data_IF_677613790728
#
_entry.id   IF_677613790728
#
_cell.length_a   1.000
_cell.length_b   1.000
_cell.length_c   1.000
_cell.angle_alpha   90.00
_cell.angle_beta   90.00
_cell.angle_gamma   90.00
#
_symmetry.space_group_name_H-M   'P 1'
#
loop_
_entity.id
_entity.type
_entity.pdbx_description
1 polymer ?
#
# COMPACT_ATOMS: atom_id res chain seq x y z
N UNK A 1 -64.25 50.04 52.58
CA UNK A 1 -64.07 51.31 52.49
C UNK A 1 -63.40 51.71 51.35
N UNK A 2 -64.38 53.00 50.77
CA UNK A 2 -64.72 53.74 49.84
C UNK A 2 -63.74 53.73 48.23
N UNK A 3 -64.10 53.18 47.28
CA UNK A 3 -64.57 54.42 46.34
C UNK A 3 -63.54 55.26 45.81
N UNK A 4 -62.96 55.47 45.03
CA UNK A 4 -63.04 56.52 43.83
C UNK A 4 -62.67 56.11 42.43
N UNK A 5 -63.98 56.45 41.78
CA UNK A 5 -64.12 56.50 40.01
C UNK A 5 -63.79 57.98 39.66
N UNK A 6 -62.80 58.23 39.10
CA UNK A 6 -62.95 59.17 37.74
C UNK A 6 -62.95 58.68 36.10
N UNK A 7 -63.90 59.39 35.40
CA UNK A 7 -63.92 59.48 34.05
C UNK A 7 -63.31 60.20 33.42
N UNK A 8 -62.90 59.57 32.08
CA UNK A 8 -63.23 59.91 30.82
C UNK A 8 -62.28 61.57 30.16
N UNK A 9 -62.06 61.28 28.52
CA UNK A 9 -62.56 61.52 27.55
C UNK A 9 -61.36 60.74 26.40
N UNK A 10 -62.62 60.41 25.48
CA UNK A 10 -61.87 59.68 24.15
C UNK A 10 -62.40 60.96 23.21
N UNK A 11 -61.32 60.65 22.24
CA UNK A 11 -60.99 61.80 20.77
C UNK A 11 -60.76 60.23 19.46
N UNK A 12 -61.49 60.54 18.87
CA UNK A 12 -61.05 59.84 17.73
C UNK A 12 -59.97 60.31 17.03
N UNK A 13 -59.10 59.90 16.10
CA UNK A 13 -58.65 60.73 14.54
C UNK A 13 -58.15 59.44 13.49
N UNK A 14 -58.83 59.00 12.67
CA UNK A 14 -58.47 59.09 11.10
C UNK A 14 -57.42 57.75 10.85
N UNK A 15 -57.64 57.27 10.39
CA UNK A 15 -57.48 55.99 9.32
C UNK A 15 -55.95 56.38 8.56
N UNK A 16 -54.70 55.83 8.37
CA UNK A 16 -53.89 55.66 7.44
C UNK A 16 -53.86 54.39 6.92
N UNK A 17 -54.09 53.50 5.41
CA UNK A 17 -53.78 52.50 5.23
C UNK A 17 -52.48 52.64 4.43
N UNK A 18 -51.45 52.20 5.30
CA UNK A 18 -50.04 51.96 4.46
C UNK A 18 -49.76 49.77 4.46
N UNK A 19 -50.21 49.78 3.19
CA UNK A 19 -49.90 48.46 2.60
C UNK A 19 -48.54 48.11 2.47
N UNK A 20 -47.96 47.28 3.39
CA UNK A 20 -46.40 46.80 3.78
C UNK A 20 -46.17 45.67 2.43
N UNK A 21 -45.78 45.53 1.44
CA UNK A 21 -45.53 44.63 0.90
C UNK A 21 -44.29 43.68 1.72
N UNK A 22 -44.56 42.43 1.94
CA UNK A 22 -43.77 41.70 2.73
C UNK A 22 -43.56 40.69 1.34
N UNK A 23 -41.81 41.55 1.25
CA UNK A 23 -40.89 41.34 0.33
C UNK A 23 -40.23 39.63 1.04
N UNK A 24 -40.77 38.57 0.65
CA UNK A 24 -40.40 37.49 1.16
C UNK A 24 -38.78 36.98 0.68
N UNK A 25 -37.43 37.62 1.00
CA UNK A 25 -36.36 37.07 0.68
C UNK A 25 -36.61 35.42 0.44
N UNK A 26 -36.45 35.06 -0.70
CA UNK A 26 -36.53 33.76 -0.11
C UNK A 26 -34.95 33.16 -0.67
N UNK A 27 -33.70 32.87 0.58
CA UNK A 27 -32.63 32.90 0.10
C UNK A 27 -32.30 31.39 0.02
N UNK A 28 -32.05 31.62 -1.61
CA UNK A 28 -31.34 30.38 -2.48
C UNK A 28 -30.26 29.70 -1.35
N UNK A 29 -30.37 29.20 -0.93
CA UNK A 29 -28.78 28.36 -0.22
C UNK A 29 -28.51 27.55 -1.31
N UNK A 30 -27.70 28.35 -1.97
CA UNK A 30 -26.39 27.67 -3.11
C UNK A 30 -25.88 26.37 -2.62
N UNK A 31 -26.59 25.17 -2.70
CA UNK A 31 -25.75 23.99 -1.94
C UNK A 31 -24.93 23.74 -3.23
N UNK A 32 -23.46 24.85 -2.55
CA UNK A 32 -22.18 24.85 -2.89
C UNK A 32 -22.22 23.01 -2.74
N UNK A 33 -21.82 22.20 -3.80
CA UNK A 33 -21.31 20.94 -3.56
C UNK A 33 -19.96 20.80 -3.52
N UNK A 34 -19.54 21.11 -2.53
CA UNK A 34 -18.26 20.95 -2.45
C UNK A 34 -17.96 19.64 -2.03
N UNK A 35 -17.13 19.18 -2.50
CA UNK A 35 -16.42 17.45 -2.48
C UNK A 35 -15.98 17.69 -1.01
N UNK A 36 -17.30 16.73 -0.52
CA UNK A 36 -16.98 16.18 1.02
C UNK A 36 -15.80 15.54 1.55
N UNK A 37 -14.64 16.32 1.54
CA UNK A 37 -13.68 15.43 2.08
C UNK A 37 -13.91 14.75 3.19
N UNK A 38 -12.78 13.57 3.08
CA UNK A 38 -12.90 12.55 4.20
C UNK A 38 -11.59 12.83 4.95
N UNK A 39 -11.37 13.09 6.06
CA UNK A 39 -10.22 12.86 6.92
C UNK A 39 -9.52 11.62 7.51
N UNK A 40 -8.88 11.53 8.01
CA UNK A 40 -8.17 9.93 8.30
C UNK A 40 -9.44 9.33 9.20
N UNK A 41 -9.74 10.14 10.37
CA UNK A 41 -10.70 9.51 11.01
C UNK A 41 -11.75 8.38 10.07
N UNK A 42 -12.35 9.32 9.10
CA UNK A 42 -13.35 9.37 8.32
C UNK A 42 -13.24 7.80 7.48
N UNK A 43 -11.72 8.12 6.30
CA UNK A 43 -11.05 6.78 5.81
C UNK A 43 -11.02 5.90 7.25
N UNK A 44 -10.85 5.64 7.78
CA UNK A 44 -10.28 4.97 8.91
C UNK A 44 -11.60 3.91 9.17
N UNK A 45 -13.02 5.28 9.06
CA UNK A 45 -14.26 4.24 9.71
C UNK A 45 -14.31 3.19 8.18
N UNK A 46 -14.46 4.04 6.97
CA UNK A 46 -14.74 2.88 5.98
C UNK A 46 -13.80 1.39 5.84
N UNK A 47 -12.71 1.75 6.18
CA UNK A 47 -11.62 0.83 6.12
C UNK A 47 -12.56 0.14 7.19
N UNK A 48 -12.68 0.33 8.43
CA UNK A 48 -13.23 -0.80 9.27
C UNK A 48 -14.88 -1.13 9.04
N UNK A 49 -15.47 -0.33 8.55
CA UNK A 49 -16.47 -1.04 7.53
C UNK A 49 -16.44 -2.00 6.27
N UNK A 50 -15.44 -1.71 5.77
CA UNK A 50 -14.82 -3.08 4.82
C UNK A 50 -14.35 -3.89 5.46
N UNK A 51 -13.57 -4.16 6.85
CA UNK A 51 -13.50 -5.27 7.48
C UNK A 51 -14.72 -6.03 8.18
N UNK A 52 -15.20 -5.46 8.40
CA UNK A 52 -16.65 -5.74 9.30
C UNK A 52 -17.79 -6.49 8.13
N UNK A 53 -17.74 -5.26 6.93
CA UNK A 53 -18.95 -6.44 5.55
C UNK A 53 -17.96 -7.47 5.26
N UNK A 54 -16.46 -7.80 5.32
CA UNK A 54 -15.95 -8.82 4.98
C UNK A 54 -16.58 -9.72 5.61
N UNK A 55 -16.27 -10.01 6.70
CA UNK A 55 -16.42 -10.74 8.17
C UNK A 55 -18.01 -11.23 8.61
N UNK A 56 -18.52 -10.25 7.83
CA UNK A 56 -20.17 -10.23 7.90
C UNK A 56 -20.63 -11.50 6.68
N UNK A 57 -19.45 -11.48 5.32
CA UNK A 57 -19.83 -11.92 3.90
C UNK A 57 -21.19 -11.12 3.49
N UNK A 58 -21.16 -9.82 3.79
CA UNK A 58 -22.34 -9.33 3.69
C UNK A 58 -22.01 -7.30 2.41
N UNK A 59 -21.39 -7.61 1.86
CA UNK A 59 -21.34 -6.99 0.66
C UNK A 59 -22.44 -5.19 1.24
N UNK A 60 -23.50 -5.53 1.16
CA UNK A 60 -24.48 -4.99 0.91
C UNK A 60 -24.41 -3.66 2.25
N UNK A 61 -23.84 -3.90 3.49
CA UNK A 61 -23.11 -3.16 4.08
C UNK A 61 -22.34 -1.79 3.73
N UNK A 62 -21.52 -2.01 2.71
CA UNK A 62 -20.78 -1.36 2.11
C UNK A 62 -21.37 0.16 1.44
N UNK A 63 -21.18 1.38 1.60
CA UNK A 63 -21.30 2.12 0.82
C UNK A 63 -21.29 2.64 -0.72
N UNK A 64 -21.10 2.04 -0.86
CA UNK A 64 -20.70 1.91 -2.73
C UNK A 64 -21.11 3.02 -3.77
N UNK A 65 -20.54 3.54 -4.52
CA UNK A 65 -21.04 4.14 -5.61
C UNK A 65 -21.45 3.49 -6.52
N UNK A 66 -22.52 3.92 -6.70
CA UNK A 66 -23.28 3.73 -8.29
C UNK A 66 -22.24 2.22 -9.27
N UNK A 67 -21.13 3.13 -9.64
CA UNK A 67 -20.19 2.53 -10.34
C UNK A 67 -18.79 2.75 -9.84
N UNK A 68 -18.69 1.09 -9.52
CA UNK A 68 -17.90 0.55 -8.32
C UNK A 68 -16.40 -0.31 -9.35
N UNK A 69 -14.99 -0.13 -8.77
CA UNK A 69 -14.70 -1.26 -9.22
C UNK A 69 -13.93 -2.24 -8.08
N UNK A 70 -14.05 -3.18 -8.48
CA UNK A 70 -13.29 -4.52 -7.42
C UNK A 70 -12.50 -5.32 -8.38
N UNK A 71 -11.14 -5.36 -8.14
CA UNK A 71 -10.08 -6.44 -7.81
C UNK A 71 -10.03 -7.36 -7.15
N UNK A 72 -9.35 -8.52 -6.95
CA UNK A 72 -8.43 -9.71 -6.33
C UNK A 72 -7.63 -10.23 -7.07
N UNK A 73 -6.27 -9.56 -6.72
CA UNK A 73 -5.18 -10.61 -7.39
C UNK A 73 -5.23 -10.17 -9.29
N UNK A 74 -5.29 -9.15 -9.34
CA UNK A 74 -5.50 -8.48 -10.69
C UNK A 74 -6.63 -8.80 -11.27
N UNK A 75 -7.58 -9.94 -10.91
CA UNK A 75 -8.90 -10.05 -11.31
C UNK A 75 -9.96 -8.99 -10.74
N UNK A 76 -10.54 -8.61 -12.24
CA UNK A 76 -12.27 -8.30 -11.41
C UNK A 76 -13.07 -8.90 -11.29
N UNK A 77 -13.37 -9.00 -10.28
CA UNK A 77 -14.35 -9.92 -9.42
C UNK A 77 -15.96 -9.58 -8.84
N UNK A 78 -16.96 -10.09 -9.01
CA UNK A 78 -18.17 -9.90 -8.58
C UNK A 78 -18.07 -9.72 -6.81
N UNK A 79 -18.28 -8.43 -6.14
CA UNK A 79 -17.78 -8.38 -4.97
C UNK A 79 -18.88 -9.02 -3.95
N UNK A 80 -18.27 -9.57 -2.50
CA UNK A 80 -19.88 -9.98 -2.19
C UNK A 80 -20.02 -11.61 -2.36
N UNK A 81 -19.33 -12.02 -3.71
CA UNK A 81 -19.87 -13.67 -4.45
C UNK A 81 -19.05 -14.20 -4.69
N UNK A 82 -17.29 -13.87 -4.80
CA UNK A 82 -16.25 -14.38 -5.55
C UNK A 82 -15.47 -14.04 -4.40
N UNK A 83 -13.83 -14.94 -4.99
CA UNK A 83 -12.98 -14.57 -3.59
C UNK A 83 -12.74 -14.62 -2.73
N UNK A 84 -12.04 -13.68 -1.81
CA UNK A 84 -12.02 -13.78 -0.62
C UNK A 84 -13.84 -13.13 0.21
N UNK A 85 -14.28 -12.72 -0.23
CA UNK A 85 -15.56 -12.49 0.08
C UNK A 85 -16.37 -14.24 0.34
N UNK A 86 -16.26 -15.40 -0.29
CA UNK A 86 -16.88 -16.59 0.15
C UNK A 86 -16.08 -17.31 0.80
N UNK A 87 -14.80 -17.00 1.11
CA UNK A 87 -13.66 -17.69 1.29
C UNK A 87 -13.01 -17.52 2.84
N UNK A 88 -13.16 -16.05 3.14
CA UNK A 88 -13.18 -15.32 4.57
C UNK A 88 -13.35 -16.51 5.81
N UNK A 89 -12.57 -16.45 6.59
CA UNK A 89 -13.22 -16.92 7.70
C UNK A 89 -12.95 -15.83 9.06
N UNK A 90 -12.02 -15.64 9.63
CA UNK A 90 -11.38 -14.80 10.52
C UNK A 90 -10.13 -13.92 10.38
N UNK A 91 -9.97 -12.86 11.14
CA UNK A 91 -9.12 -11.90 11.03
C UNK A 91 -7.40 -12.28 12.27
N UNK A 92 -6.78 -12.28 11.62
CA UNK A 92 -5.53 -13.02 12.61
C UNK A 92 -4.87 -11.25 13.50
N UNK A 93 -3.69 -11.31 14.24
CA UNK A 93 -3.53 -10.13 15.14
C UNK A 93 -2.94 -9.05 14.41
N UNK A 94 -2.66 -9.25 13.00
CA UNK A 94 -1.68 -8.30 12.76
C UNK A 94 -2.65 -7.26 11.92
N UNK A 95 -2.72 -6.04 11.52
CA UNK A 95 -2.94 -4.98 10.96
C UNK A 95 -2.38 -3.62 11.09
N UNK A 96 -2.17 -3.13 9.50
CA UNK A 96 -1.09 -1.85 9.39
C UNK A 96 -2.03 -0.79 8.32
N UNK A 97 -2.42 0.45 9.04
CA UNK A 97 -3.40 1.29 7.87
C UNK A 97 -2.40 2.50 7.57
N UNK A 98 -2.84 2.96 6.25
CA UNK A 98 -1.96 3.72 5.69
C UNK A 98 -3.06 5.01 4.77
N UNK A 99 -2.98 5.94 5.31
CA UNK A 99 -4.35 6.80 4.59
C UNK A 99 -3.65 8.15 3.95
N UNK A 100 -4.38 8.44 3.26
CA UNK A 100 -3.91 9.47 1.90
C UNK A 100 -5.47 10.68 1.70
N UNK A 101 -5.59 11.33 3.07
CA UNK A 101 -7.10 12.27 3.16
C UNK A 101 -7.19 12.96 1.78
N UNK A 102 -5.91 13.37 1.57
CA UNK A 102 -5.73 14.32 -0.09
C UNK A 102 -6.51 13.80 -1.23
N UNK A 103 -6.09 12.39 -1.21
CA UNK A 103 -7.07 11.64 -2.02
C UNK A 103 -7.94 10.88 -2.25
N UNK A 104 -8.46 10.38 -0.67
CA UNK A 104 -9.39 9.94 -0.80
C UNK A 104 -8.87 8.30 -0.51
N UNK A 105 -7.89 8.09 -0.16
CA UNK A 105 -7.27 6.54 -0.09
C UNK A 105 -6.86 6.62 1.21
N UNK A 106 -6.93 5.06 1.05
CA UNK A 106 -7.02 4.03 2.60
C UNK A 106 -6.20 2.65 2.27
N UNK A 107 -5.40 2.37 2.82
CA UNK A 107 -4.94 0.90 2.63
C UNK A 107 -4.65 0.27 4.00
N UNK A 108 -5.12 -1.17 4.04
CA UNK A 108 -4.60 -1.77 4.94
C UNK A 108 -3.92 -3.12 4.91
N UNK A 109 -3.13 -3.43 5.86
CA UNK A 109 -2.03 -4.58 5.75
C UNK A 109 -2.60 -5.63 6.76
N UNK A 110 -3.13 -6.96 6.87
CA UNK A 110 -3.83 -7.81 7.53
C UNK A 110 -3.57 -9.05 7.31
N UNK A 111 -3.31 -9.93 8.73
CA UNK A 111 -3.21 -11.23 8.38
C UNK A 111 -4.65 -11.71 8.78
N UNK A 112 -5.17 -12.86 8.10
CA UNK A 112 -6.57 -13.65 8.02
C UNK A 112 -6.04 -14.94 7.92
N UNK A 113 -7.47 -15.98 8.50
CA UNK A 113 -7.13 -16.67 7.88
C UNK A 113 -8.68 -17.41 6.57
N UNK A 114 -8.70 -18.12 5.70
CA UNK A 114 -9.54 -18.30 5.14
C UNK A 114 -9.97 -20.04 4.84
N UNK A 115 -11.43 -20.36 4.79
CA UNK A 115 -11.54 -21.45 5.08
C UNK A 115 -11.20 -22.61 3.89
N UNK A 116 -9.39 -23.28 4.54
CA UNK A 116 -9.40 -24.12 3.13
C UNK A 116 -9.16 -25.54 4.43
N UNK A 117 -9.44 -26.63 3.40
CA UNK A 117 -9.09 -28.00 4.22
C UNK A 117 -8.06 -28.15 5.22
N UNK A 118 -7.23 -27.26 4.76
CA UNK A 118 -6.04 -26.92 6.36
C UNK A 118 -6.04 -25.47 6.03
N UNK A 119 -6.31 -24.81 7.13
CA UNK A 119 -6.43 -23.33 7.43
C UNK A 119 -5.18 -22.92 7.51
N UNK A 120 -4.61 -22.04 6.93
CA UNK A 120 -3.28 -21.31 6.96
C UNK A 120 -3.07 -20.03 7.24
N UNK A 121 -2.53 -19.31 7.64
CA UNK A 121 -2.59 -17.60 7.75
C UNK A 121 -2.85 -17.16 6.08
N UNK A 122 -3.14 -16.20 5.68
CA UNK A 122 -3.10 -15.69 4.72
C UNK A 122 -2.59 -14.26 5.23
N UNK A 123 -2.49 -13.60 4.14
CA UNK A 123 -1.85 -12.29 3.62
C UNK A 123 -2.77 -11.35 3.09
N UNK A 124 -3.75 -10.19 3.48
CA UNK A 124 -3.93 -9.53 2.83
C UNK A 124 -4.13 -7.74 2.51
N UNK A 125 -3.50 -7.26 1.63
CA UNK A 125 -3.55 -6.17 1.28
C UNK A 125 -4.57 -5.96 0.63
N UNK A 126 -5.74 -4.73 1.42
CA UNK A 126 -6.76 -3.76 0.41
C UNK A 126 -6.38 -2.29 0.53
N UNK A 127 -6.91 -1.84 -0.46
CA UNK A 127 -7.18 -0.26 -0.89
C UNK A 127 -8.82 -0.23 -1.29
N UNK A 128 -8.81 1.09 -1.06
CA UNK A 128 -10.16 1.75 -0.70
C UNK A 128 -9.93 3.47 -1.36
N UNK A 129 -10.28 3.92 -2.13
CA UNK A 129 -10.79 4.59 -2.84
C UNK A 129 -11.65 5.61 -2.20
N UNK A 130 -12.12 6.70 -1.82
CA UNK A 130 -13.41 6.84 -1.04
C UNK A 130 -13.35 8.24 -2.21
N UNK A 131 -14.79 8.90 -2.83
CA UNK A 131 -14.93 9.93 -3.17
C UNK A 131 -16.18 10.21 -2.68
N UNK A 132 -16.88 11.47 -2.00
CA UNK A 132 -17.88 11.54 -1.67
C UNK A 132 -18.66 11.32 -1.11
N UNK A 133 -17.83 10.39 -0.03
CA UNK A 133 -18.07 9.37 1.01
C UNK A 133 -18.46 8.06 0.42
N UNK A 134 -18.31 7.84 -1.06
CA UNK A 134 -18.83 6.50 -1.38
C UNK A 134 -17.38 5.68 -1.81
N UNK A 135 -17.41 4.37 -1.44
CA UNK A 135 -16.65 3.55 -2.10
C UNK A 135 -16.49 3.28 -4.18
N UNK A 136 -15.26 4.00 -4.43
CA UNK A 136 -15.46 3.45 -6.10
C UNK A 136 -14.02 2.91 -6.64
N UNK A 137 -13.14 2.27 -5.45
CA UNK A 137 -12.84 1.76 -5.98
C UNK A 137 -12.44 0.74 -4.62
N UNK A 138 -11.85 -0.26 -5.27
CA UNK A 138 -11.56 -1.82 -3.87
C UNK A 138 -10.78 -2.67 -5.02
N UNK A 139 -9.40 -2.42 -4.16
CA UNK A 139 -8.07 -3.42 -4.64
C UNK A 139 -7.98 -4.46 -3.37
N UNK A 140 -7.66 -5.68 -4.05
CA UNK A 140 -7.31 -5.93 -3.03
C UNK A 140 -5.95 -7.62 -3.39
N UNK A 141 -4.84 -7.59 -2.72
CA UNK A 141 -3.81 -8.42 -3.16
C UNK A 141 -3.96 -9.94 -2.03
N UNK A 142 -4.12 -11.11 -2.20
CA UNK A 142 -3.92 -11.98 -1.24
C UNK A 142 -3.36 -12.90 -1.45
N UNK A 143 -2.05 -13.14 -0.69
CA UNK A 143 -1.47 -14.08 -0.31
C UNK A 143 -1.91 -15.36 0.11
N UNK A 144 -1.73 -16.29 -0.69
CA UNK A 144 -2.42 -17.83 0.12
C UNK A 144 -1.38 -19.03 0.17
N UNK A 145 -0.24 -18.47 -0.43
CA UNK A 145 0.94 -19.34 0.06
C UNK A 145 1.62 -19.45 1.10
N UNK A 146 1.22 -18.47 2.33
CA UNK A 146 2.10 -18.13 2.90
C UNK A 146 2.42 -18.78 4.32
N UNK A 147 3.09 -20.14 4.28
CA UNK A 147 3.62 -20.70 5.13
C UNK A 147 4.61 -19.69 6.05
N UNK A 148 4.86 -18.53 5.67
CA UNK A 148 5.08 -17.22 6.30
C UNK A 148 4.59 -16.51 7.15
N UNK A 149 2.90 -15.93 6.99
CA UNK A 149 2.90 -15.66 7.60
C UNK A 149 2.11 -15.88 9.19
N UNK A 150 2.85 -16.87 9.88
CA UNK A 150 3.03 -17.21 10.95
C UNK A 150 4.15 -16.41 11.58
N UNK A 151 4.69 -15.71 10.83
CA UNK A 151 5.63 -14.82 11.72
C UNK A 151 4.99 -13.57 11.77
N UNK A 152 4.01 -13.12 11.45
CA UNK A 152 3.74 -12.10 11.29
C UNK A 152 2.46 -11.89 12.99
N UNK A 153 2.32 -10.78 14.06
CA UNK A 153 2.99 -9.40 13.34
C UNK A 153 4.19 -9.66 13.92
N UNK A 154 5.23 -9.04 13.28
CA UNK A 154 6.76 -9.28 13.64
C UNK A 154 6.35 -8.82 15.32
N UNK A 155 7.00 -9.71 16.24
CA UNK A 155 6.68 -9.60 17.68
C UNK A 155 7.69 -8.39 18.09
N UNK A 156 7.90 -7.35 17.50
CA UNK A 156 9.02 -6.42 17.76
C UNK A 156 7.65 -5.40 17.77
N UNK A 157 7.65 -4.56 18.55
CA UNK A 157 6.67 -3.64 19.10
C UNK A 157 7.34 -1.94 18.15
N UNK A 158 8.78 -1.84 18.27
CA UNK A 158 9.39 -1.29 17.19
C UNK A 158 8.89 -0.96 15.69
N UNK A 159 8.57 -2.22 15.75
CA UNK A 159 8.47 -2.30 13.85
C UNK A 159 7.07 -1.19 13.75
N UNK A 160 5.80 -1.29 14.17
CA UNK A 160 4.70 -0.52 14.62
C UNK A 160 5.11 0.54 14.66
N UNK A 161 5.45 0.85 16.17
CA UNK A 161 6.17 2.23 16.50
C UNK A 161 7.13 3.50 15.75
N UNK A 162 7.78 2.37 14.61
CA UNK A 162 8.41 3.39 13.48
C UNK A 162 7.27 3.26 12.54
N UNK A 163 6.59 2.60 11.88
CA UNK A 163 5.92 2.75 11.11
C UNK A 163 4.37 3.49 10.61
N UNK A 164 4.13 3.82 12.09
CA UNK A 164 2.68 4.47 12.53
C UNK A 164 3.63 6.35 12.81
N UNK A 165 5.02 5.64 13.53
CA UNK A 165 5.22 7.12 13.38
C UNK A 165 5.29 8.40 12.65
N UNK A 166 4.72 9.54 13.10
CA UNK A 166 4.84 10.76 12.00
C UNK A 166 6.13 11.31 12.56
N UNK A 167 6.45 11.60 11.25
CA UNK A 167 8.47 11.88 11.43
C UNK A 167 8.05 13.58 11.40
N UNK A 168 9.06 14.28 12.30
CA UNK A 168 9.72 16.15 12.33
C UNK A 168 8.88 16.74 10.89
N UNK A 169 8.24 17.58 10.80
CA UNK A 169 8.10 18.59 9.65
C UNK A 169 9.29 19.36 9.08
N UNK A 170 10.55 19.13 9.61
CA UNK A 170 11.32 19.50 9.14
C UNK A 170 12.19 18.47 8.16
N UNK A 171 11.99 17.22 8.07
CA UNK A 171 12.79 16.54 7.78
C UNK A 171 11.58 15.60 6.71
N UNK A 172 10.21 16.33 6.47
CA UNK A 172 9.36 15.07 5.87
C UNK A 172 9.66 15.97 4.29
N UNK A 173 9.23 14.71 3.49
CA UNK A 173 9.61 14.80 1.85
C UNK A 173 8.17 15.16 1.37
N UNK A 174 7.99 15.86 0.53
CA UNK A 174 7.07 15.94 -0.51
C UNK A 174 6.11 14.87 -1.13
N UNK A 175 4.92 14.94 -1.42
CA UNK A 175 4.26 13.97 -1.86
C UNK A 175 5.53 13.25 -3.06
N UNK A 176 5.91 14.17 -3.89
CA UNK A 176 6.48 14.11 -5.43
C UNK A 176 7.99 13.16 -5.19
N UNK A 177 8.74 13.39 -4.02
CA UNK A 177 9.52 13.34 -3.43
C UNK A 177 9.56 11.67 -2.91
N UNK A 178 8.65 11.79 -1.81
CA UNK A 178 8.17 9.86 -1.20
C UNK A 178 7.70 9.22 -2.97
N UNK A 179 6.88 9.79 -3.56
CA UNK A 179 6.51 9.18 -4.93
C UNK A 179 8.10 8.40 -5.41
N UNK A 180 8.55 9.33 -6.09
CA UNK A 180 10.37 9.51 -6.71
C UNK A 180 10.86 8.12 -6.05
N UNK A 181 10.67 8.36 -4.71
CA UNK A 181 11.40 7.47 -3.85
C UNK A 181 11.02 6.18 -3.59
N UNK A 182 10.24 6.24 -3.99
CA UNK A 182 9.44 4.53 -4.21
C UNK A 182 9.53 3.99 -5.47
N UNK A 183 9.17 4.80 -6.34
CA UNK A 183 9.74 4.20 -7.69
C UNK A 183 10.99 3.96 -7.74
N UNK A 184 12.40 4.67 -7.28
CA UNK A 184 13.64 3.87 -7.03
C UNK A 184 13.69 2.75 -6.91
N UNK A 185 13.21 2.30 -5.69
CA UNK A 185 13.16 1.29 -5.47
C UNK A 185 12.90 -0.11 -6.29
N UNK A 186 11.52 0.45 -7.17
CA UNK A 186 11.21 -0.67 -8.04
C UNK A 186 12.36 -0.68 -8.95
N UNK A 187 12.96 0.30 -9.57
CA UNK A 187 13.72 0.57 -10.53
C UNK A 187 15.21 -0.18 -9.87
N UNK A 188 15.33 -0.35 -8.89
CA UNK A 188 16.48 -0.63 -7.79
C UNK A 188 16.62 -2.29 -7.95
N UNK A 189 15.26 -2.57 -7.91
CA UNK A 189 15.55 -4.04 -7.81
C UNK A 189 14.95 -4.32 -9.25
N UNK A 190 14.55 -4.39 -10.31
CA UNK A 190 14.95 -4.15 -11.78
C UNK A 190 16.16 -3.93 -12.33
N UNK A 191 16.67 -3.00 -11.89
CA UNK A 191 18.02 -2.88 -12.50
C UNK A 191 19.26 -3.24 -11.83
N UNK A 192 19.12 -3.90 -11.24
CA UNK A 192 19.92 -4.43 -9.96
C UNK A 192 21.24 -3.37 -9.01
N UNK A 193 20.90 -1.86 -8.73
CA UNK A 193 21.23 -0.97 -8.78
C UNK A 193 21.13 -0.14 -7.62
N UNK A 194 21.59 -0.14 -6.28
CA UNK A 194 20.75 0.09 -5.17
C UNK A 194 20.93 1.73 -5.46
N UNK A 195 21.79 2.41 -6.11
CA UNK A 195 22.21 3.40 -5.77
C UNK A 195 20.86 4.37 -6.78
N UNK A 196 20.18 3.38 -7.42
CA UNK A 196 18.79 4.00 -7.79
C UNK A 196 17.50 4.74 -6.84
N UNK A 197 17.54 3.91 -5.37
CA UNK A 197 16.73 4.30 -4.34
C UNK A 197 17.25 4.65 -3.32
N UNK A 198 16.85 5.43 -2.44
CA UNK A 198 17.68 5.92 -0.84
C UNK A 198 17.70 5.39 -0.05
N UNK A 199 18.59 4.12 0.21
CA UNK A 199 18.15 3.05 1.37
C UNK A 199 18.70 3.73 2.76
N UNK A 200 18.38 3.52 3.56
CA UNK A 200 18.86 3.53 5.05
C UNK A 200 19.58 2.23 5.28
N UNK A 201 20.49 2.52 5.70
CA UNK A 201 21.45 1.17 6.10
C UNK A 201 20.94 0.27 7.37
N UNK A 202 19.90 0.93 8.15
CA UNK A 202 19.21 0.55 8.48
C UNK A 202 17.67 -0.42 8.21
N UNK A 203 17.74 -0.47 6.96
CA UNK A 203 16.78 -0.65 6.20
C UNK A 203 16.05 -2.07 6.43
N UNK A 204 15.27 -2.38 6.88
CA UNK A 204 14.10 -3.70 7.08
C UNK A 204 13.21 -3.91 6.26
N UNK A 205 13.12 -5.10 5.84
CA UNK A 205 12.50 -5.59 4.36
C UNK A 205 11.61 -6.88 4.55
N UNK A 206 10.37 -6.81 4.95
CA UNK A 206 9.02 -8.09 5.00
C UNK A 206 8.97 -8.02 4.14
N UNK A 207 8.67 -9.55 3.61
CA UNK A 207 7.60 -10.28 2.54
C UNK A 207 7.09 -11.29 2.51
N UNK A 208 5.96 -11.09 2.42
CA UNK A 208 4.79 -12.08 2.51
C UNK A 208 5.33 -12.31 4.00
N UNK A 209 5.21 -11.66 5.31
CA UNK A 209 5.78 -11.98 6.81
C UNK A 209 6.97 -12.29 7.01
N UNK A 210 7.97 -12.96 5.81
CA UNK A 210 8.98 -12.79 6.25
C UNK A 210 10.44 -11.95 6.36
N UNK A 211 11.34 -11.77 7.12
CA UNK A 211 11.89 -10.73 7.03
C UNK A 211 13.30 -11.46 6.07
N UNK A 212 13.24 -10.69 4.72
CA UNK A 212 13.95 -11.08 3.68
C UNK A 212 15.34 -10.06 3.80
N UNK A 213 15.67 -8.92 4.44
CA UNK A 213 16.31 -7.81 5.03
C UNK A 213 16.50 -7.58 6.07
N UNK A 214 17.35 -7.13 6.82
CA UNK A 214 18.02 -6.33 8.18
C UNK A 214 19.26 -5.77 7.92
N UNK A 215 19.37 -4.48 8.26
CA UNK A 215 20.08 -3.37 8.40
C UNK A 215 21.36 -4.08 9.39
N UNK A 216 22.96 -3.45 9.20
CA UNK A 216 23.74 -3.95 9.55
C UNK A 216 23.96 -4.72 11.38
N UNK A 217 23.09 -3.83 12.14
CA UNK A 217 23.33 -3.44 13.34
C UNK A 217 21.92 -4.03 13.91
N UNK A 218 20.84 -4.04 13.12
CA UNK A 218 19.81 -4.68 13.23
C UNK A 218 19.66 -5.72 14.19
N UNK A 219 19.17 -6.51 15.20
CA UNK A 219 18.45 -7.81 15.50
C UNK A 219 17.50 -8.45 14.89
N UNK A 220 17.14 -9.00 14.18
CA UNK A 220 16.10 -9.52 13.62
C UNK A 220 14.46 -9.36 14.52
N UNK A 221 13.63 -8.68 14.38
CA UNK A 221 11.91 -9.22 15.56
C UNK A 221 11.82 -10.12 15.33
N UNK A 222 11.80 -11.46 14.06
CA UNK A 222 11.18 -12.35 13.68
C UNK A 222 12.17 -13.49 13.17
N UNK A 223 11.74 -14.66 13.44
CA UNK A 223 13.15 -16.13 12.82
C UNK A 223 13.13 -15.62 11.57
N UNK A 224 14.86 -16.21 11.09
CA UNK A 224 14.77 -15.84 9.72
C UNK A 224 14.12 -17.40 9.58
N UNK A 225 14.08 -16.99 7.99
CA UNK A 225 13.31 -18.09 6.87
C UNK A 225 14.63 -18.98 6.73
N UNK A 226 14.45 -19.55 5.94
CA UNK A 226 15.28 -20.97 5.02
C UNK A 226 16.28 -20.11 4.83
N UNK A 227 17.35 -20.46 4.65
CA UNK A 227 18.57 -20.20 3.75
C UNK A 227 18.24 -20.68 2.71
N UNK A 228 18.97 -19.67 1.28
CA UNK A 228 19.05 -20.81 0.42
C UNK A 228 20.15 -21.67 0.25
N UNK A 229 19.51 -22.62 0.10
CA UNK A 229 20.90 -24.10 0.02
C UNK A 229 21.72 -23.40 -1.43
N UNK A 230 22.65 -24.16 -0.55
CA UNK A 230 24.03 -24.51 -1.69
C UNK A 230 23.71 -25.31 -2.56
N UNK A 231 24.51 -24.72 -4.22
CA UNK A 231 24.25 -25.65 -5.15
C UNK A 231 26.10 -26.45 -5.49
N UNK A 232 25.80 -27.52 -5.16
CA UNK A 232 27.40 -28.48 -5.40
C UNK A 232 27.97 -27.81 -6.92
N UNK A 233 29.29 -27.56 -6.29
CA UNK A 233 30.36 -26.71 -7.29
C UNK A 233 29.96 -25.23 -7.10
N UNK A 234 28.91 -24.47 -6.92
CA UNK A 234 29.09 -23.31 -6.41
C UNK A 234 29.62 -22.43 -5.27
N UNK A 235 29.68 -21.03 -5.60
CA UNK A 235 30.60 -20.34 -4.32
C UNK A 235 29.62 -20.38 -3.24
N UNK A 236 29.37 -20.64 -2.09
CA UNK A 236 28.37 -20.52 -1.38
C UNK A 236 27.66 -18.92 -1.47
N UNK A 237 26.40 -19.23 -1.33
CA UNK A 237 25.75 -17.65 -1.16
C UNK A 237 25.86 -17.03 0.24
N UNK A 238 26.29 -15.97 0.21
CA UNK A 238 26.42 -14.97 1.38
C UNK A 238 24.60 -15.39 2.10
N UNK A 239 24.78 -15.03 3.53
CA UNK A 239 24.07 -14.95 4.22
C UNK A 239 22.98 -13.59 4.02
N UNK A 240 22.42 -13.46 2.82
CA UNK A 240 21.65 -12.21 1.88
C UNK A 240 20.63 -11.27 3.14
N UNK A 241 20.67 -11.83 4.47
CA UNK A 241 19.38 -11.53 5.60
C UNK A 241 20.62 -10.14 5.89
N UNK A 242 21.30 -10.24 6.32
CA UNK A 242 22.32 -8.74 6.90
C UNK A 242 22.77 -8.08 6.47
N UNK A 243 22.93 -7.83 5.22
CA UNK A 243 23.65 -7.10 4.43
C UNK A 243 22.56 -5.79 4.10
N UNK A 244 21.32 -5.89 4.49
CA UNK A 244 20.65 -4.63 4.16
C UNK A 244 20.17 -4.66 2.98
N UNK A 245 19.19 -4.00 2.83
CA UNK A 245 18.16 -4.03 1.72
C UNK A 245 18.92 -3.21 0.11
N UNK A 246 19.55 -2.36 0.14
CA UNK A 246 20.13 -2.03 -1.17
C UNK A 246 21.42 -2.98 -1.63
N UNK A 247 22.12 -3.30 -0.60
CA UNK A 247 23.21 -4.50 -1.19
C UNK A 247 23.17 -5.94 -1.70
N UNK A 248 21.66 -6.25 -1.06
CA UNK A 248 21.40 -7.58 -1.78
C UNK A 248 20.70 -7.14 -3.44
N UNK A 249 20.69 -6.00 -3.72
CA UNK A 249 20.19 -6.26 -5.17
C UNK A 249 21.37 -5.70 -5.68
N UNK A 250 22.75 -5.15 -5.36
CA UNK A 250 23.98 -5.59 -6.26
C UNK A 250 24.63 -6.65 -5.74
N UNK A 251 24.57 -7.55 -4.72
CA UNK A 251 24.54 -8.70 -4.95
C UNK A 251 23.54 -10.02 -5.81
N UNK A 252 23.00 -9.34 -6.00
CA UNK A 252 22.08 -10.04 -7.08
C UNK A 252 20.98 -10.70 -6.61
N UNK A 253 20.73 -10.97 -5.61
CA UNK A 253 19.30 -11.30 -5.10
C UNK A 253 18.03 -11.16 -5.79
N UNK A 254 17.93 -10.71 -6.67
CA UNK A 254 16.54 -10.15 -7.28
C UNK A 254 16.73 -10.45 -8.13
N UNK A 255 18.15 -10.76 -9.32
CA UNK A 255 18.37 -10.82 -10.93
C UNK A 255 17.43 -11.73 -11.44
N UNK A 256 16.33 -12.29 -10.90
CA UNK A 256 15.54 -13.11 -11.62
C UNK A 256 14.08 -11.83 -11.99
N UNK A 257 14.16 -10.68 -11.50
CA UNK A 257 13.64 -9.74 -11.56
C UNK A 257 13.83 -8.87 -12.91
N UNK A 258 13.33 -8.83 -14.19
CA UNK A 258 14.21 -8.77 -15.29
C UNK A 258 13.34 -6.84 -15.54
N UNK A 259 12.60 -6.52 -14.54
CA UNK A 259 11.67 -5.13 -15.02
C UNK A 259 10.52 -5.18 -14.57
N UNK A 260 9.59 -3.83 -14.36
CA UNK A 260 8.42 -3.53 -13.45
C UNK A 260 7.56 -2.79 -15.03
N UNK A 261 6.23 -3.52 -14.35
CA UNK A 261 4.94 -2.39 -15.36
C UNK A 261 3.98 -1.70 -14.13
N UNK A 262 3.01 -1.13 -15.33
CA UNK A 262 1.73 -1.24 -14.39
C UNK A 262 1.73 -0.12 -12.73
N UNK A 263 3.19 -0.14 -12.57
CA UNK A 263 3.56 1.05 -10.94
C UNK A 263 2.60 2.04 -11.12
N UNK A 264 1.77 1.92 -9.47
CA UNK A 264 0.41 3.28 -9.47
C UNK A 264 0.85 3.48 -7.82
N UNK A 265 0.95 4.76 -7.54
CA UNK A 265 1.16 4.86 -6.00
C UNK A 265 0.05 5.36 -5.60
N UNK A 266 -1.20 5.00 -5.03
CA UNK A 266 -2.77 5.40 -4.82
C UNK A 266 -2.67 5.93 -3.56
N UNK A 267 -1.40 5.84 -2.72
CA UNK A 267 -1.82 6.55 -1.29
C UNK A 267 -0.06 7.17 -1.05
N UNK A 268 -0.48 8.00 -0.36
CA UNK A 268 1.02 8.65 0.17
C UNK A 268 0.81 9.36 1.24
N UNK A 269 1.13 9.21 2.66
CA UNK A 269 1.07 9.77 3.90
C UNK A 269 2.49 10.46 3.90
N UNK A 270 1.65 11.79 3.67
CA UNK A 270 3.24 12.78 3.71
C UNK A 270 3.31 12.95 5.56
N UNK A 271 2.44 12.50 6.77
CA UNK A 271 2.79 12.63 7.96
C UNK A 271 3.66 11.66 8.72
N UNK A 272 3.35 10.62 8.35
CA UNK A 272 4.20 9.41 8.52
C UNK A 272 5.17 9.08 7.29
N UNK A 273 5.43 9.54 6.27
CA UNK A 273 6.24 9.40 5.64
C UNK A 273 6.14 8.07 4.84
N UNK A 274 5.01 7.69 4.52
CA UNK A 274 4.55 6.29 3.94
C UNK A 274 3.90 6.39 2.38
N UNK A 275 4.88 5.30 1.71
CA UNK A 275 3.91 5.37 0.17
C UNK A 275 3.86 3.96 0.27
N UNK A 276 2.26 3.95 -0.08
CA UNK A 276 1.75 2.56 -0.97
C UNK A 276 1.85 2.34 -1.97
N UNK A 277 2.03 1.31 -2.72
CA UNK A 277 2.32 1.24 -4.23
C UNK A 277 1.29 -0.02 -4.50
N UNK A 278 1.45 -0.04 -5.59
CA UNK A 278 0.66 -1.53 -6.86
C UNK A 278 1.57 -1.73 -8.06
N UNK A 279 2.00 -2.73 -8.03
CA UNK A 279 2.65 -2.79 -9.88
C UNK A 279 3.36 -4.08 -9.52
N UNK A 280 3.52 -4.71 -11.02
CA UNK A 280 3.97 -5.95 -10.99
C UNK A 280 5.47 -6.07 -11.48
N UNK A 281 6.26 -6.78 -10.68
CA UNK A 281 7.89 -7.23 -11.10
C UNK A 281 7.56 -8.70 -12.37
N UNK A 282 8.46 -8.03 -13.31
CA UNK A 282 8.32 -9.01 -14.65
C UNK A 282 9.43 -9.83 -14.92
N UNK A 283 9.22 -11.22 -14.61
CA UNK A 283 10.61 -12.05 -14.77
C UNK A 283 10.41 -12.86 -16.77
N UNK A 284 11.37 -12.38 -17.34
CA UNK A 284 11.16 -12.86 -18.61
C UNK A 284 11.93 -14.67 -18.80
N UNK A 285 12.59 -14.96 -17.72
CA UNK A 285 12.78 -16.09 -17.63
C UNK A 285 14.64 -16.48 -18.21
N UNK A 286 14.60 -15.29 -18.89
CA UNK A 286 16.20 -15.26 -19.67
C UNK A 286 17.06 -15.24 -18.95
N UNK A 287 17.44 -15.03 -17.41
CA UNK A 287 18.31 -15.41 -16.49
C UNK A 287 19.07 -16.24 -16.12
N UNK A 288 20.54 -16.85 -16.90
CA UNK A 288 20.66 -18.03 -16.14
C UNK A 288 21.39 -18.34 -15.54
N UNK A 289 22.06 -16.85 -15.04
CA UNK A 289 22.86 -16.51 -13.73
C UNK A 289 23.49 -15.62 -13.45
N UNK A 290 23.76 -14.67 -12.91
CA UNK A 290 24.24 -13.29 -12.03
C UNK A 290 26.01 -13.79 -11.87
N UNK A 291 26.63 -12.66 -11.60
CA UNK A 291 27.67 -12.77 -11.05
C UNK A 291 27.96 -11.59 -10.63
N UNK A 292 28.54 -11.96 -8.91
CA UNK A 292 29.60 -11.06 -7.75
C UNK A 292 30.48 -10.98 -7.34
N UNK A 293 31.57 -10.10 -7.30
CA UNK A 293 32.57 -10.16 -6.69
C UNK A 293 33.50 -11.23 -6.95
N UNK A 294 33.34 -11.26 -8.88
CA UNK A 294 34.16 -12.45 -9.22
C UNK A 294 33.37 -14.18 -9.34
N UNK A 295 32.40 -14.06 -8.21
CA UNK A 295 32.06 -15.53 -8.39
C UNK A 295 30.48 -15.53 -9.06
N UNK A 296 30.14 -16.78 -9.70
CA UNK A 296 29.48 -16.87 -10.22
C UNK A 296 28.46 -18.22 -9.76
N UNK A 297 26.75 -17.67 -9.79
CA UNK A 297 25.70 -17.69 -9.24
C UNK A 297 24.64 -18.33 -10.46
N UNK A 298 24.02 -19.99 -10.32
CA UNK A 298 23.28 -19.78 -11.12
C UNK A 298 21.92 -19.93 -10.52
N UNK A 299 20.63 -19.27 -11.54
CA UNK A 299 19.73 -18.99 -11.55
C UNK A 299 18.88 -20.23 -11.59
N UNK A 300 18.56 -21.12 -10.12
CA UNK A 300 17.35 -21.62 -9.75
C UNK A 300 16.27 -22.01 -10.83
N UNK A 301 16.10 -23.35 -11.54
CA UNK A 301 15.08 -23.84 -12.70
C UNK A 301 13.88 -22.74 -12.34
N UNK A 302 13.27 -23.28 -11.46
CA UNK A 302 12.23 -22.38 -11.23
C UNK A 302 11.63 -20.59 -11.29
N UNK A 303 13.07 -20.58 -11.73
CA UNK A 303 12.95 -18.87 -11.67
C UNK A 303 13.17 -18.83 -13.29
N UNK A 304 13.63 -19.89 -13.70
CA UNK A 304 13.59 -18.93 -15.47
C UNK A 304 12.25 -19.20 -15.92
N UNK A 305 11.43 -19.56 -15.31
CA UNK A 305 10.02 -19.72 -16.17
C UNK A 305 9.43 -17.87 -16.28
N UNK A 306 8.77 -17.47 -17.73
CA UNK A 306 8.03 -16.23 -17.90
C UNK A 306 7.29 -16.29 -17.25
N UNK A 307 7.13 -15.45 -16.35
CA UNK A 307 5.95 -14.59 -15.30
C UNK A 307 5.88 -13.37 -14.60
N UNK A 308 4.46 -12.67 -13.71
CA UNK A 308 5.18 -12.28 -13.39
C UNK A 308 4.84 -12.24 -11.84
N UNK A 309 4.55 -11.37 -11.13
CA UNK A 309 4.90 -11.09 -9.13
C UNK A 309 4.00 -9.84 -9.15
N UNK A 310 2.90 -10.13 -8.77
CA UNK A 310 2.30 -9.01 -8.61
C UNK A 310 2.04 -8.45 -6.91
N UNK A 311 2.68 -7.12 -6.82
CA UNK A 311 3.18 -6.67 -5.88
C UNK A 311 2.33 -5.68 -5.17
N UNK A 312 1.89 -5.41 -4.22
CA UNK A 312 1.42 -4.34 -2.83
C UNK A 312 2.83 -4.25 -2.03
N UNK A 313 3.20 -2.46 -1.86
CA UNK A 313 4.40 -2.61 -0.99
C UNK A 313 3.88 -1.42 -0.28
N UNK A 314 4.62 -1.02 1.05
CA UNK A 314 4.41 -0.21 1.71
C UNK A 314 6.14 0.52 2.32
N UNK A 315 5.69 1.42 1.60
CA UNK A 315 7.42 1.93 2.38
C UNK A 315 7.56 3.16 3.22
N UNK A 316 8.55 2.96 4.26
CA UNK A 316 8.60 3.97 5.09
C UNK A 316 9.74 4.81 4.92
N UNK A 317 9.76 5.54 4.97
CA UNK A 317 10.79 6.55 4.93
C UNK A 317 11.18 7.82 5.83
N UNK A 318 12.11 7.56 6.39
CA UNK A 318 12.85 8.39 7.99
C UNK A 318 14.21 8.87 7.15
N UNK A 319 14.61 10.26 7.80
CA UNK A 319 15.45 11.48 7.05
C UNK A 319 15.15 11.25 5.99
N UNK A 320 14.59 11.19 5.11
CA UNK A 320 14.40 11.27 3.38
C UNK A 320 15.01 9.55 2.85
N UNK A 321 15.05 8.58 3.71
CA UNK A 321 15.85 7.11 3.45
C UNK A 321 15.06 5.97 3.47
N UNK A 322 14.98 4.80 2.78
CA UNK A 322 13.42 4.17 2.87
C UNK A 322 14.46 2.97 3.78
N UNK A 323 13.51 3.20 5.39
CA UNK A 323 14.20 2.31 6.38
C UNK A 323 13.09 1.12 6.54
N UNK A 324 11.93 1.08 5.82
CA UNK A 324 11.05 -0.14 6.27
C UNK A 324 10.43 -0.15 4.85
N UNK A 325 10.28 -1.57 4.69
CA UNK A 325 9.74 -2.26 3.28
C UNK A 325 8.52 -3.62 3.87
N UNK A 326 7.55 -3.35 3.60
CA UNK A 326 6.55 -4.50 4.02
C UNK A 326 5.33 -4.65 2.35
N UNK A 327 5.75 -5.98 1.94
CA UNK A 327 5.03 -6.35 0.98
C UNK A 327 4.42 -7.64 0.90
N UNK A 328 3.27 -7.90 0.46
CA UNK A 328 2.28 -8.34 0.40
C UNK A 328 2.44 -8.56 -1.38
N UNK A 329 2.61 -9.75 -1.89
CA UNK A 329 2.68 -10.11 -3.44
C UNK A 329 2.24 -11.70 -3.87
N UNK A 330 1.28 -12.15 -4.84
CA UNK A 330 1.37 -13.32 -5.30
C UNK A 330 1.64 -13.26 -6.81
N UNK A 331 1.90 -14.26 -6.49
CA UNK A 331 2.42 -15.30 -7.88
C UNK A 331 2.99 -16.47 -7.89
N UNK A 332 3.59 -17.31 -8.94
CA UNK A 332 3.96 -16.74 -10.39
C UNK A 332 2.41 -16.14 -10.99
N UNK A 333 2.39 -15.09 -11.84
CA UNK A 333 1.02 -15.01 -12.52
C UNK A 333 1.63 -15.43 -14.01
N UNK A 334 0.45 -15.39 -15.31
CA UNK A 334 0.71 -14.89 -16.32
C UNK A 334 1.33 -14.14 -16.68
N UNK A 335 2.41 -13.93 -16.96
CA UNK A 335 3.37 -13.15 -18.26
C UNK A 335 2.98 -12.04 -18.86
N UNK A 336 2.66 -10.37 -18.69
CA UNK A 336 1.62 -9.46 -19.15
C UNK A 336 0.74 -9.79 -18.69
N UNK A 337 0.02 -10.08 -17.37
CA UNK A 337 -1.25 -10.14 -16.69
C UNK A 337 -1.55 -8.49 -16.48
N UNK A 338 -0.64 -8.26 -15.99
CA UNK A 338 -0.81 -6.63 -14.88
C UNK A 338 -1.24 -6.41 -13.87
N UNK A 339 -1.68 -5.75 -13.52
CA UNK A 339 -2.12 -5.24 -12.36
C UNK A 339 -3.28 -5.08 -12.21
N UNK A 340 -4.09 -5.14 -13.12
CA UNK A 340 -5.88 -5.26 -13.68
C UNK A 340 -5.81 -3.57 -12.94
N UNK A 341 -4.95 -2.74 -12.71
CA UNK A 341 -5.25 -1.15 -12.91
C UNK A 341 -5.19 -0.28 -14.17
N UNK A 342 -5.49 0.72 -14.79
CA UNK A 342 -5.07 1.56 -15.75
C UNK A 342 -4.28 2.65 -15.48
N UNK A 343 -3.40 3.06 -15.68
CA UNK A 343 -2.56 4.69 -15.59
C UNK A 343 -1.34 4.59 -14.63
N UNK A 344 -0.99 3.14 -14.70
CA UNK A 344 0.06 3.19 -13.87
C UNK A 344 1.63 3.49 -14.52
N UNK A 345 3.05 3.82 -13.93
CA UNK A 345 3.82 4.05 -14.74
C UNK A 345 4.25 3.31 -16.34
N UNK A 346 4.76 3.96 -16.79
CA UNK A 346 5.39 3.32 -18.09
C UNK A 346 6.65 2.18 -17.49
N UNK A 347 6.43 0.85 -18.22
CA UNK A 347 7.01 -0.21 -17.72
C UNK A 347 8.18 -0.13 -18.48
N UNK A 348 8.88 -0.44 -16.96
CA UNK A 348 10.80 -0.59 -17.73
C UNK A 348 11.06 -1.74 -17.39
N UNK A 349 12.16 -1.90 -18.14
CA UNK A 349 13.26 -3.54 -18.15
C UNK A 349 14.20 -3.63 -18.44
N UNK A 350 15.55 -4.17 -17.80
CA UNK A 350 16.74 -4.30 -18.63
C UNK A 350 17.01 -4.88 -19.94
N UNK A 351 17.54 -3.94 -20.60
CA UNK A 351 17.67 -4.72 -22.17
C UNK A 351 18.46 -6.11 -22.28
N UNK A 352 17.96 -7.55 -22.74
CA UNK A 352 17.97 -8.81 -22.78
C UNK A 352 19.56 -8.78 -22.51
N UNK A 353 20.66 -8.06 -23.09
CA UNK A 353 22.25 -8.39 -23.26
C UNK A 353 22.96 -8.33 -21.81
N UNK A 354 21.74 -7.65 -20.64
CA UNK A 354 22.82 -7.46 -19.80
C UNK A 354 22.40 -8.67 -18.65
N UNK A 355 22.87 -9.51 -19.15
CA UNK A 355 23.55 -10.88 -18.46
C UNK A 355 24.87 -10.82 -18.24
N UNK A 356 24.97 -10.83 -16.90
CA UNK A 356 26.15 -10.45 -15.69
C UNK A 356 27.30 -9.60 -16.40
N UNK A 357 27.65 -8.51 -15.74
CA UNK A 357 28.74 -8.00 -16.22
C UNK A 357 28.58 -6.26 -15.32
N UNK A 358 28.89 -6.56 -13.73
CA UNK A 358 28.88 -5.11 -12.84
C UNK A 358 30.58 -5.61 -13.20
N UNK A 359 30.81 -4.25 -13.89
CA UNK A 359 32.51 -4.24 -14.24
C UNK A 359 32.63 -2.90 -13.15
N UNK A 360 33.84 -3.46 -12.28
CA UNK A 360 34.25 -2.75 -11.00
C UNK A 360 33.96 -1.05 -11.45
N UNK A 361 33.20 -0.80 -10.20
CA UNK A 361 33.23 0.63 -10.26
C UNK A 361 34.47 1.75 -10.58
N UNK A 362 34.11 2.05 -12.41
CA UNK A 362 35.46 2.83 -13.03
C UNK A 362 35.40 4.09 -11.56
N UNK A 363 37.15 3.58 -11.20
CA UNK A 363 37.81 4.43 -9.68
C UNK A 363 37.55 5.75 -11.11
N UNK A 364 37.19 6.99 -11.34
CA UNK A 364 37.10 8.05 -11.92
C UNK A 364 38.30 8.98 -11.60
N UNK A 365 39.37 9.83 -12.39
CA UNK A 365 40.79 9.66 -11.80
C UNK A 365 40.60 11.04 -11.11
#
# INVERSE_FOLDING_TARGET
>A
MRSNVLFFPIRASTKSWLAGVAMALLCCASASGGTQTCDEACLKGFMDGYLQALAAHDSSRLPLAEHYRYTENGAELELGKEGLWVTFNSYGPYRHDVFDPSTGGVATYVSLLENHEIPFPDLLMVRLKVVNRKIVEIETVVDRHAASAKSLPPKDPGWMGIMNREEPRATRLGREELRRGALGYLRSVAFRDSHLAPYAESCIRLENGNVTAIGANDTPPVPIGPQPTEVAGEAPRPNMLGIGCGKQLDYGEYSFITGYEDAHFPIIDVKRQLVFATFDFMRRGNVESWSYEGHRFAMPEGMREPNEILNTEIFKFVDGKISRVEAVFEGPQAYKRGTGWQGGTKAESRPDNQTSGFGSPQKNP
#
